data_IF_790174096309
#
_entry.id   IF_790174096309
#
_cell.length_a   1.000
_cell.length_b   1.000
_cell.length_c   1.000
_cell.angle_alpha   90.00
_cell.angle_beta   90.00
_cell.angle_gamma   90.00
#
_symmetry.space_group_name_H-M   'P 1'
#
loop_
_entity.id
_entity.type
_entity.pdbx_description
1 polymer ?
#
# COMPACT_ATOMS: atom_id res chain seq x y z
N UNK A 1 2.45 -6.14 -7.05
CA UNK A 1 1.63 -4.94 -6.67
C UNK A 1 1.96 -4.24 -7.97
N UNK A 2 0.91 -3.54 -8.33
CA UNK A 2 1.54 -2.67 -9.56
C UNK A 2 1.48 -1.38 -9.27
N UNK A 3 1.48 -0.62 -9.52
CA UNK A 3 1.45 1.32 -9.38
C UNK A 3 0.05 1.60 -10.06
N UNK A 4 -0.56 2.08 -9.57
CA UNK A 4 -2.20 2.20 -9.93
C UNK A 4 -3.15 3.41 -9.26
N UNK A 5 -3.30 4.28 -9.98
CA UNK A 5 -4.84 5.04 -8.81
C UNK A 5 -5.74 4.47 -9.08
N UNK A 6 -6.67 3.61 -10.28
CA UNK A 6 -7.44 2.89 -10.38
C UNK A 6 -8.31 2.27 -8.82
N UNK A 7 -9.16 1.48 -9.38
CA UNK A 7 -9.89 0.46 -8.77
C UNK A 7 -10.22 -0.63 -9.63
N UNK A 8 -10.97 -2.21 -8.92
CA UNK A 8 -12.38 -2.93 -9.55
C UNK A 8 -11.49 -3.47 -10.58
N UNK A 9 -10.62 -3.74 -10.90
CA UNK A 9 -9.47 -4.58 -11.64
C UNK A 9 -9.56 -5.42 -11.02
N UNK A 10 -8.80 -6.85 -11.55
CA UNK A 10 -8.66 -8.03 -11.16
C UNK A 10 -6.94 -8.54 -10.70
N UNK A 11 -6.42 -7.03 -10.76
CA UNK A 11 -5.18 -6.52 -10.54
C UNK A 11 -4.84 -6.21 -9.60
N UNK A 12 -3.92 -6.88 -8.66
CA UNK A 12 -3.10 -5.52 -7.00
C UNK A 12 -2.65 -4.61 -7.04
N UNK A 13 -2.86 -3.40 -6.88
CA UNK A 13 -2.79 -2.19 -7.03
C UNK A 13 -2.18 -1.38 -5.81
N UNK A 14 -1.01 -0.58 -5.66
CA UNK A 14 -0.81 -0.28 -4.37
C UNK A 14 0.10 1.24 -4.41
N UNK A 15 -0.46 2.37 -4.05
CA UNK A 15 -0.09 3.64 -3.90
C UNK A 15 0.25 4.50 -2.47
N UNK A 16 1.05 5.10 -2.47
CA UNK A 16 1.14 6.42 -1.55
C UNK A 16 0.18 7.22 -1.34
N UNK A 17 -0.72 7.49 0.01
CA UNK A 17 -1.92 8.26 -0.31
C UNK A 17 -1.28 8.71 1.62
N UNK A 18 -2.13 9.97 1.19
CA UNK A 18 -2.07 11.52 2.37
C UNK A 18 -3.51 11.55 3.26
N UNK A 19 -3.96 10.34 3.86
CA UNK A 19 -5.72 10.19 4.72
C UNK A 19 -5.44 11.54 5.86
N UNK A 20 -4.65 12.06 5.87
CA UNK A 20 -4.88 13.82 6.52
C UNK A 20 -5.92 14.56 5.84
N UNK A 21 -5.24 14.52 4.39
CA UNK A 21 -5.64 15.67 3.64
C UNK A 21 -7.27 15.00 2.87
N UNK A 22 -7.38 13.62 3.00
CA UNK A 22 -8.35 13.39 2.34
C UNK A 22 -9.86 13.05 2.98
N UNK A 23 -9.43 12.95 4.66
CA UNK A 23 -10.83 12.02 5.53
C UNK A 23 -10.90 13.34 5.98
N UNK A 24 -12.64 13.17 6.17
CA UNK A 24 -13.22 14.95 6.70
C UNK A 24 -13.67 14.06 7.87
N UNK A 25 -14.59 12.81 7.78
CA UNK A 25 -15.24 12.23 9.19
C UNK A 25 -14.58 12.20 10.50
N UNK A 26 -13.46 11.56 10.44
CA UNK A 26 -12.21 12.27 11.61
C UNK A 26 -11.15 12.38 11.73
N UNK A 27 -10.36 13.12 12.57
CA UNK A 27 -8.80 13.52 12.12
C UNK A 27 -7.97 11.86 12.08
N UNK A 28 -7.03 11.95 11.11
CA UNK A 28 -6.35 11.09 11.13
C UNK A 28 -4.51 11.16 12.27
N UNK A 29 -4.37 10.00 12.75
CA UNK A 29 -3.53 10.35 13.72
C UNK A 29 -2.35 9.73 13.58
N UNK A 30 -2.39 8.59 12.68
CA UNK A 30 -1.36 7.62 12.24
C UNK A 30 0.07 8.73 12.04
N UNK A 31 1.04 7.92 12.51
CA UNK A 31 2.08 8.82 11.84
C UNK A 31 3.03 7.70 10.90
N UNK A 32 3.83 8.33 9.74
CA UNK A 32 4.50 7.47 9.01
C UNK A 32 3.78 7.53 7.98
N UNK A 33 4.43 6.57 6.53
CA UNK A 33 4.06 6.97 5.15
C UNK A 33 2.71 5.99 5.50
N UNK A 34 1.72 6.63 5.00
CA UNK A 34 0.25 5.60 4.41
C UNK A 34 0.30 5.18 3.03
N UNK A 35 0.01 3.87 2.56
CA UNK A 35 -0.27 3.56 1.24
C UNK A 35 -1.41 3.04 1.21
N UNK A 36 -2.16 2.95 0.17
CA UNK A 36 -3.69 2.11 -0.36
C UNK A 36 -2.95 1.21 -1.28
N UNK A 37 -3.77 -0.24 -0.90
CA UNK A 37 -3.33 -1.33 -1.68
C UNK A 37 -5.40 -1.77 -2.30
N UNK A 38 -5.31 -2.06 -3.47
CA UNK A 38 -6.43 -2.71 -3.87
C UNK A 38 -5.87 -3.83 -4.42
N UNK A 39 -6.89 -4.94 -3.94
CA UNK A 39 -6.09 -6.33 -3.93
C UNK A 39 -7.07 -6.66 -5.02
N UNK A 40 -6.61 -7.20 -6.02
CA UNK A 40 -7.19 -8.42 -7.26
C UNK A 40 -7.16 -9.83 -6.69
N UNK A 41 -7.36 -10.83 -7.82
CA UNK A 41 -7.53 -12.02 -7.20
C UNK A 41 -6.66 -12.94 -8.03
N UNK A 42 -5.22 -12.60 -7.74
CA UNK A 42 -3.90 -13.51 -7.45
C UNK A 42 -3.70 -14.13 -6.65
N UNK A 43 -2.87 -15.55 -6.18
CA UNK A 43 -3.00 -16.05 -5.20
C UNK A 43 -2.35 -15.40 -4.10
N UNK A 44 -2.75 -15.62 -3.06
CA UNK A 44 -2.56 -14.99 -1.86
C UNK A 44 -1.18 -15.22 -1.34
N UNK A 45 -0.41 -15.99 -1.63
CA UNK A 45 1.20 -15.98 -1.18
C UNK A 45 1.56 -15.26 -2.05
N UNK A 46 1.55 -15.32 -3.71
CA UNK A 46 1.96 -14.34 -4.50
C UNK A 46 2.26 -12.68 -3.80
N UNK A 47 0.75 -12.40 -3.33
CA UNK A 47 0.63 -11.41 -2.88
C UNK A 47 1.74 -10.78 -1.04
N UNK A 48 1.41 -11.99 -0.67
CA UNK A 48 2.39 -11.71 0.56
C UNK A 48 3.55 -11.99 0.08
N UNK A 49 3.97 -12.86 -0.53
CA UNK A 49 5.77 -12.86 -0.79
C UNK A 49 5.99 -10.99 -1.32
N UNK A 50 5.52 -10.97 -2.22
CA UNK A 50 5.44 -9.47 -2.88
C UNK A 50 5.38 -8.35 -1.63
N UNK A 51 4.58 -8.26 -1.18
CA UNK A 51 4.72 -7.53 0.36
C UNK A 51 5.64 -7.23 1.34
N UNK A 52 6.25 -8.74 1.46
CA UNK A 52 7.37 -9.43 2.33
C UNK A 52 8.26 -8.33 1.44
N UNK A 53 8.61 -8.60 0.27
CA UNK A 53 9.99 -8.24 -0.34
C UNK A 53 9.83 -6.31 -0.01
N UNK A 54 8.72 -5.95 -0.49
CA UNK A 54 8.54 -4.41 -0.80
C UNK A 54 8.83 -4.24 0.77
N UNK A 55 8.47 -4.78 1.76
CA UNK A 55 8.44 -3.80 2.86
C UNK A 55 10.21 -4.37 3.91
N UNK A 56 10.43 -5.33 3.16
CA UNK A 56 12.21 -6.00 3.63
C UNK A 56 13.03 -4.47 3.30
N UNK A 57 12.75 -4.46 1.69
CA UNK A 57 13.53 -3.04 0.97
C UNK A 57 13.01 -1.82 1.72
N UNK A 58 11.97 -1.58 2.03
CA UNK A 58 11.44 0.00 2.51
C UNK A 58 12.09 -0.15 4.35
N UNK A 59 12.37 -0.92 5.27
CA UNK A 59 13.54 -0.71 6.28
C UNK A 59 15.08 -1.18 6.06
N UNK A 60 15.23 -1.57 4.74
CA UNK A 60 16.75 -1.28 4.54
C UNK A 60 16.93 0.55 4.13
N UNK A 61 16.02 0.63 3.20
CA UNK A 61 15.92 2.28 3.23
C UNK A 61 15.97 3.09 4.59
N UNK A 62 14.94 2.93 5.30
CA UNK A 62 14.63 3.64 6.41
C UNK A 62 16.21 3.37 7.62
N UNK A 63 16.97 2.72 6.82
CA UNK A 63 17.83 2.52 8.12
C UNK A 63 19.03 3.27 7.56
N UNK A 64 19.01 3.44 6.59
CA UNK A 64 20.04 4.13 5.99
C UNK A 64 20.31 5.87 5.84
#
# INVERSE_FOLDING_TARGET
FGIGSSWGGFESLILPTNPERLRTATRWTAEGPTLRLHIGLEDPQDLIEDLERGFHQLRVAMAA
#
